data_IF_380609826115
#
_entry.id   IF_380609826115
#
_cell.length_a   1.000
_cell.length_b   1.000
_cell.length_c   1.000
_cell.angle_alpha   90.00
_cell.angle_beta   90.00
_cell.angle_gamma   90.00
#
_symmetry.space_group_name_H-M   'P 1'
#
loop_
_entity.id
_entity.type
_entity.pdbx_description
1 polymer ?
#
# COMPACT_ATOMS: atom_id res chain seq x y z
N UNK A 1 -23.44 6.00 12.45
CA UNK A 1 -22.61 7.18 12.05
C UNK A 1 -21.24 7.26 11.76
N UNK A 2 -20.28 6.41 11.72
CA UNK A 2 -19.02 6.34 10.88
C UNK A 2 -19.51 6.00 9.21
N UNK A 3 -20.71 5.23 8.73
CA UNK A 3 -20.76 5.34 7.47
C UNK A 3 -21.21 6.32 6.59
N UNK A 4 -21.85 7.41 7.46
CA UNK A 4 -22.57 8.41 6.68
C UNK A 4 -20.95 9.59 6.53
N UNK A 5 -19.76 9.65 7.77
CA UNK A 5 -18.55 10.32 7.79
C UNK A 5 -18.03 9.85 6.22
N UNK A 6 -17.99 8.63 5.87
CA UNK A 6 -17.17 8.20 4.73
C UNK A 6 -17.43 8.71 3.82
N UNK A 7 -18.94 8.98 3.30
CA UNK A 7 -19.32 9.29 2.73
C UNK A 7 -19.13 11.03 2.04
N UNK A 8 -19.36 11.53 3.51
CA UNK A 8 -19.46 12.71 3.47
C UNK A 8 -17.66 13.08 3.21
N UNK A 9 -16.80 12.44 3.72
CA UNK A 9 -14.94 12.80 2.94
C UNK A 9 -15.00 12.46 1.86
N UNK A 10 -15.83 11.45 0.49
CA UNK A 10 -15.74 11.58 -0.83
C UNK A 10 -16.03 12.54 -1.60
N UNK A 11 -17.65 13.32 -1.02
CA UNK A 11 -17.98 14.42 -1.44
C UNK A 11 -17.23 16.12 -1.08
N UNK A 12 -16.47 15.59 0.07
CA UNK A 12 -15.67 16.82 0.53
C UNK A 12 -14.01 17.03 -0.08
N UNK A 13 -13.52 15.94 -0.75
CA UNK A 13 -12.69 15.34 -1.46
C UNK A 13 -12.96 15.79 -2.89
N UNK A 14 -14.06 15.23 -3.65
CA UNK A 14 -14.57 15.94 -4.95
C UNK A 14 -14.30 17.26 -5.24
N UNK A 15 -15.43 17.76 -4.15
CA UNK A 15 -15.65 19.36 -4.01
C UNK A 15 -14.50 19.96 -3.67
N UNK A 16 -13.04 20.15 -2.53
CA UNK A 16 -11.83 20.14 -2.96
C UNK A 16 -11.34 20.01 -4.42
N UNK A 17 -11.68 19.19 -5.01
CA UNK A 17 -11.12 18.61 -6.55
C UNK A 17 -11.63 19.77 -7.50
N UNK A 18 -12.71 20.17 -7.46
CA UNK A 18 -13.57 20.49 -7.96
C UNK A 18 -12.90 22.17 -7.96
N UNK A 19 -13.11 22.70 -6.51
CA UNK A 19 -12.45 24.23 -6.29
C UNK A 19 -11.00 24.55 -6.96
N UNK A 20 -9.84 23.41 -6.92
CA UNK A 20 -8.92 23.46 -7.30
C UNK A 20 -8.57 23.19 -8.61
N UNK A 21 -9.58 22.73 -9.70
CA UNK A 21 -9.49 22.36 -10.39
C UNK A 21 -9.12 24.07 -11.88
N UNK A 22 -8.57 24.15 -12.96
CA UNK A 22 -8.45 25.03 -13.46
C UNK A 22 -9.20 25.30 -14.24
N UNK A 23 -10.36 23.70 -14.78
CA UNK A 23 -11.19 24.22 -15.85
C UNK A 23 -12.30 23.43 -15.07
N UNK A 24 -13.15 24.21 -14.49
CA UNK A 24 -14.57 23.11 -14.02
C UNK A 24 -15.82 22.90 -15.01
N UNK A 25 -15.27 23.64 -16.19
CA UNK A 25 -16.44 23.13 -17.04
C UNK A 25 -15.96 21.92 -18.24
N UNK A 26 -14.47 21.82 -18.32
CA UNK A 26 -14.38 20.88 -19.10
C UNK A 26 -14.08 19.19 -18.30
N UNK A 27 -14.69 19.38 -16.55
CA UNK A 27 -14.40 17.89 -15.81
C UNK A 27 -15.73 17.24 -16.66
N UNK A 28 -15.10 16.36 -16.99
CA UNK A 28 -15.91 14.86 -17.38
C UNK A 28 -16.49 13.80 -16.82
N UNK A 29 -17.75 14.45 -16.22
CA UNK A 29 -18.80 13.65 -14.77
C UNK A 29 -18.64 12.58 -15.64
N UNK A 30 -19.34 11.58 -16.66
CA UNK A 30 -18.83 10.79 -16.83
C UNK A 30 -17.52 9.65 -16.90
N UNK A 31 -16.63 10.10 -16.57
CA UNK A 31 -14.99 9.80 -15.89
C UNK A 31 -14.99 9.63 -14.60
N UNK A 32 -15.32 10.70 -13.94
CA UNK A 32 -15.36 10.63 -12.72
C UNK A 32 -16.29 9.67 -11.87
N UNK A 33 -17.26 9.43 -12.54
CA UNK A 33 -18.51 8.39 -11.99
C UNK A 33 -17.78 6.93 -12.07
N UNK A 34 -17.23 6.57 -13.26
CA UNK A 34 -16.57 5.58 -13.64
C UNK A 34 -15.29 5.56 -12.35
N UNK A 35 -14.39 6.63 -12.40
CA UNK A 35 -13.72 6.31 -11.59
C UNK A 35 -13.61 5.93 -9.82
N UNK A 36 -15.05 6.75 -9.47
CA UNK A 36 -15.60 6.57 -8.20
C UNK A 36 -16.25 4.70 -8.22
N UNK A 37 -17.08 4.91 -9.01
CA UNK A 37 -17.27 3.35 -9.13
C UNK A 37 -16.51 2.03 -9.26
N UNK A 38 -15.42 2.04 -9.95
CA UNK A 38 -14.60 1.11 -9.77
C UNK A 38 -13.46 1.18 -8.82
N UNK A 39 -12.97 2.43 -8.06
CA UNK A 39 -12.56 2.50 -6.83
C UNK A 39 -13.59 1.53 -5.43
N UNK A 40 -15.10 1.94 -5.81
CA UNK A 40 -15.81 1.22 -4.79
C UNK A 40 -15.99 -0.36 -4.94
N UNK A 41 -16.26 -0.71 -6.20
CA UNK A 41 -16.30 -1.67 -6.72
C UNK A 41 -15.19 -2.71 -6.02
N UNK A 42 -13.63 -1.72 -6.20
CA UNK A 42 -12.40 -2.92 -6.04
C UNK A 42 -12.52 -2.67 -4.47
N UNK A 43 -12.62 -1.80 -4.08
CA UNK A 43 -12.65 -1.94 -2.46
C UNK A 43 -13.86 -3.15 -1.84
N UNK A 44 -15.03 -3.29 -2.25
CA UNK A 44 -16.01 -4.18 -1.59
C UNK A 44 -15.58 -5.72 -2.21
N UNK A 45 -14.62 -5.74 -3.46
CA UNK A 45 -14.59 -7.55 -3.80
C UNK A 45 -12.90 -7.93 -2.79
N UNK A 46 -12.23 -6.51 -2.30
CA UNK A 46 -10.96 -6.78 -1.65
C UNK A 46 -11.33 -7.14 -0.12
N UNK A 47 -11.99 -5.91 0.55
CA UNK A 47 -12.07 -6.17 1.63
C UNK A 47 -13.35 -6.98 2.45
N UNK A 48 -14.48 -6.92 1.19
CA UNK A 48 -16.28 -7.37 1.96
C UNK A 48 -16.31 -9.10 1.47
N UNK A 49 -15.49 -9.25 0.01
CA UNK A 49 -16.01 -10.45 -0.74
C UNK A 49 -15.69 -11.97 -0.21
N UNK A 50 -16.25 -12.84 -0.37
CA UNK A 50 -15.71 -13.81 0.11
C UNK A 50 -14.95 -14.78 -0.40
N UNK A 51 -14.40 -14.41 -2.01
CA UNK A 51 -13.73 -15.23 -2.62
C UNK A 51 -12.03 -13.65 -2.79
N UNK A 52 -12.19 -12.42 -2.34
CA UNK A 52 -11.48 -11.62 -2.23
C UNK A 52 -11.13 -11.43 -1.09
N UNK A 53 -11.01 -11.59 0.12
CA UNK A 53 -10.25 -11.75 1.35
C UNK A 53 -9.31 -13.11 1.49
N UNK A 54 -9.84 -14.23 1.47
CA UNK A 54 -8.68 -15.38 0.96
C UNK A 54 -7.78 -15.25 -0.30
N UNK A 55 -7.90 -14.86 -1.72
CA UNK A 55 -7.24 -14.01 -2.50
C UNK A 55 -6.21 -13.00 -2.37
N UNK A 56 -6.82 -12.04 -2.10
CA UNK A 56 -5.65 -11.00 -1.20
C UNK A 56 -4.85 -11.53 0.20
N UNK A 57 -5.75 -12.40 0.73
CA UNK A 57 -4.97 -12.97 1.74
C UNK A 57 -3.84 -13.55 1.35
N UNK A 58 -4.07 -14.24 0.32
CA UNK A 58 -3.12 -15.19 -0.05
C UNK A 58 -1.62 -14.48 -0.82
N UNK A 59 -1.86 -13.17 -1.97
CA UNK A 59 -0.98 -12.62 -1.66
C UNK A 59 -0.67 -11.86 -0.76
N UNK A 60 -0.94 -11.35 0.00
CA UNK A 60 -0.38 -10.68 1.52
C UNK A 60 0.50 -11.93 2.05
N UNK A 61 0.58 -13.12 2.07
CA UNK A 61 0.79 -13.95 2.16
C UNK A 61 2.52 -14.17 1.56
N UNK A 62 2.24 -14.11 0.27
CA UNK A 62 3.38 -13.99 -0.77
C UNK A 62 4.32 -12.87 -0.84
N UNK A 63 3.78 -11.91 -0.48
CA UNK A 63 4.58 -10.75 -0.15
C UNK A 63 5.51 -10.64 0.68
N UNK A 64 4.38 -11.28 2.32
CA UNK A 64 5.58 -11.27 3.81
C UNK A 64 6.84 -12.59 3.27
N UNK A 65 6.36 -13.55 2.52
CA UNK A 65 7.49 -14.38 2.28
C UNK A 65 8.67 -13.88 1.54
N UNK A 66 8.38 -13.23 0.52
CA UNK A 66 9.04 -12.16 -0.55
C UNK A 66 9.95 -11.18 0.16
N UNK A 67 9.36 -10.33 1.29
CA UNK A 67 10.00 -9.54 2.40
C UNK A 67 10.87 -10.04 3.56
N UNK A 68 10.81 -11.70 3.67
CA UNK A 68 11.31 -12.22 4.83
C UNK A 68 12.81 -12.88 3.93
N UNK A 69 12.84 -13.00 2.96
CA UNK A 69 14.14 -12.97 1.81
C UNK A 69 14.97 -11.82 1.66
N UNK A 70 14.32 -10.86 1.66
CA UNK A 70 14.92 -9.71 1.76
C UNK A 70 15.54 -9.19 3.01
N UNK A 71 14.84 -9.53 4.29
CA UNK A 71 15.04 -9.63 5.96
C UNK A 71 16.88 -10.38 5.53
N UNK A 72 16.81 -12.27 5.16
CA UNK A 72 17.26 -12.77 5.27
C UNK A 72 18.78 -12.21 4.73
N UNK A 73 19.06 -11.20 3.22
CA UNK A 73 20.02 -10.61 2.90
C UNK A 73 20.40 -9.39 3.47
N UNK A 74 19.63 -8.75 4.33
CA UNK A 74 20.04 -7.73 5.34
C UNK A 74 20.69 -8.42 6.27
N UNK A 75 20.01 -9.04 7.07
CA UNK A 75 21.08 -9.79 8.05
C UNK A 75 22.18 -10.31 7.72
N UNK A 76 21.99 -10.81 6.52
CA UNK A 76 23.43 -11.39 5.94
C UNK A 76 24.59 -10.59 5.85
N UNK A 77 24.17 -9.32 5.56
CA UNK A 77 24.91 -8.11 5.45
C UNK A 77 25.20 -7.32 6.67
N UNK A 78 24.63 -7.15 7.80
CA UNK A 78 24.64 -6.51 8.91
C UNK A 78 24.49 -7.20 9.87
N UNK A 79 24.11 -8.73 10.27
CA UNK A 79 24.56 -9.46 11.09
C UNK A 79 26.15 -9.62 12.04
N UNK A 80 26.36 -9.41 13.13
CA UNK A 80 28.01 -9.09 13.67
C UNK A 80 28.15 -10.72 13.76
N UNK A 81 29.62 -11.34 13.22
CA UNK A 81 30.20 -12.66 13.08
C UNK A 81 29.83 -13.57 14.08
N UNK A 82 30.44 -12.22 15.12
CA UNK A 82 30.94 -13.05 16.56
C UNK A 82 29.72 -13.26 17.62
N UNK A 83 28.63 -12.60 17.48
CA UNK A 83 27.46 -12.40 18.44
C UNK A 83 25.95 -13.32 17.06
N UNK A 84 26.34 -13.24 16.00
CA UNK A 84 25.23 -13.73 15.43
C UNK A 84 24.11 -13.07 15.27
N UNK A 85 24.02 -12.02 16.03
CA UNK A 85 22.83 -10.79 16.07
C UNK A 85 23.32 -9.53 15.57
N UNK A 86 22.09 -8.84 14.79
CA UNK A 86 22.18 -7.76 14.48
C UNK A 86 22.74 -6.47 15.59
N UNK A 87 23.74 -5.55 15.77
CA UNK A 87 23.62 -4.66 16.84
C UNK A 87 22.90 -4.03 17.42
N UNK A 88 22.49 -3.22 17.91
CA UNK A 88 21.69 -2.24 18.44
C UNK A 88 21.71 -1.15 17.76
N UNK A 89 23.23 -0.55 17.22
CA UNK A 89 22.82 0.65 16.71
C UNK A 89 22.60 0.66 15.25
N UNK A 90 22.55 -1.05 14.82
CA UNK A 90 21.80 -0.92 13.28
C UNK A 90 20.62 -1.77 13.09
N UNK A 91 19.54 -1.43 14.00
CA UNK A 91 18.45 -2.37 13.99
C UNK A 91 17.88 -0.88 13.77
N UNK A 92 17.93 -0.13 13.54
CA UNK A 92 17.56 1.50 12.74
C UNK A 92 16.88 0.95 10.88
N UNK A 93 15.94 2.06 10.66
CA UNK A 93 15.21 2.34 10.07
C UNK A 93 16.28 2.17 8.28
N UNK A 94 17.49 3.11 8.31
CA UNK A 94 18.05 2.61 7.01
C UNK A 94 18.53 1.17 6.71
N UNK A 95 18.70 0.27 7.66
CA UNK A 95 19.69 -1.24 7.51
C UNK A 95 18.30 -2.19 7.52
N UNK A 96 17.08 -1.55 7.92
CA UNK A 96 15.75 -2.49 8.03
C UNK A 96 15.01 -2.46 6.46
N UNK A 97 15.03 -0.78 6.38
CA UNK A 97 13.92 -0.95 5.21
C UNK A 97 14.70 -0.59 4.41
N UNK A 98 15.41 0.17 3.93
CA UNK A 98 16.10 0.48 2.81
C UNK A 98 16.61 -0.93 1.69
N UNK A 99 17.46 -2.15 2.49
CA UNK A 99 17.95 -2.83 1.58
C UNK A 99 16.41 -3.61 1.17
N UNK A 100 15.19 -3.75 1.66
CA UNK A 100 14.04 -4.01 1.06
C UNK A 100 13.94 -3.34 -0.55
N UNK A 101 13.92 -1.81 -0.39
CA UNK A 101 13.87 -1.42 -1.58
C UNK A 101 14.85 -1.89 -2.39
N UNK A 102 16.09 -2.05 -2.43
CA UNK A 102 16.88 -2.54 -3.33
C UNK A 102 16.75 -3.75 -3.88
N UNK A 103 16.23 -4.31 -2.73
CA UNK A 103 15.80 -6.25 -3.31
C UNK A 103 14.66 -6.47 -4.63
N UNK A 104 13.31 -5.53 -4.27
CA UNK A 104 12.32 -4.95 -4.97
C UNK A 104 12.72 -4.63 -6.21
N UNK A 105 13.62 -3.49 -6.26
CA UNK A 105 14.05 -2.87 -7.49
C UNK A 105 15.00 -3.57 -8.13
N UNK A 106 15.98 -4.79 -7.69
CA UNK A 106 16.01 -6.00 -8.30
C UNK A 106 15.30 -7.36 -8.97
N UNK A 107 14.22 -6.85 -7.94
CA UNK A 107 13.14 -8.42 -8.89
C UNK A 107 12.51 -7.78 -9.67
N UNK A 108 11.76 -6.76 -9.47
CA UNK A 108 11.23 -6.17 -10.70
C UNK A 108 11.83 -5.51 -11.63
#
# INVERSE_FOLDING_TARGET
>A
MEQLTGILGIIVLLGIAVAMSNNRSAISWKLVMWGISLQLIFAIIILKSPIGIPFFGAIDIFIKNLLSFSDAGSDFLFKSFSQNTVEGPLLNFAFRILPTLIFFSSLI
#
